data_IF_321973613100
#
_entry.id   IF_321973613100
#
_cell.length_a   1.000
_cell.length_b   1.000
_cell.length_c   1.000
_cell.angle_alpha   90.00
_cell.angle_beta   90.00
_cell.angle_gamma   90.00
#
_symmetry.space_group_name_H-M   'P 1'
#
loop_
_entity.id
_entity.type
_entity.pdbx_description
1 polymer ?
#
# COMPACT_ATOMS: atom_id res chain seq x y z
N UNK A 1 26.13 0.33 -17.89
CA UNK A 1 27.49 1.59 -17.10
C UNK A 1 26.59 3.20 -17.45
N UNK A 2 27.19 3.69 -18.56
CA UNK A 2 27.11 5.28 -18.75
C UNK A 2 25.29 5.63 -18.70
N UNK A 3 24.78 5.17 -19.36
CA UNK A 3 23.11 4.83 -19.28
C UNK A 3 22.58 4.58 -17.67
N UNK A 4 22.78 3.57 -17.23
CA UNK A 4 22.38 3.29 -15.99
C UNK A 4 22.98 4.48 -14.78
N UNK A 5 24.23 5.00 -14.74
CA UNK A 5 24.12 5.95 -13.88
C UNK A 5 23.70 7.38 -14.37
N UNK A 6 23.66 7.58 -15.45
CA UNK A 6 22.93 8.77 -15.64
C UNK A 6 21.38 8.69 -15.19
N UNK A 7 21.10 7.26 -15.50
CA UNK A 7 19.17 7.11 -14.97
C UNK A 7 19.18 7.21 -13.55
N UNK A 8 20.06 6.58 -12.65
CA UNK A 8 20.18 6.62 -11.47
C UNK A 8 20.57 7.89 -10.59
N UNK A 9 21.51 8.88 -11.98
CA UNK A 9 21.58 10.16 -10.98
C UNK A 9 20.31 10.58 -11.39
N UNK A 10 18.99 10.47 -12.04
CA UNK A 10 18.12 11.85 -12.49
C UNK A 10 17.02 11.31 -11.60
N UNK A 11 17.19 9.76 -10.77
CA UNK A 11 16.11 8.95 -10.16
C UNK A 11 16.52 10.14 -8.73
N UNK A 12 17.90 10.19 -8.29
CA UNK A 12 18.19 10.90 -7.31
C UNK A 12 17.28 12.02 -7.03
N UNK A 13 17.40 13.00 -7.91
CA UNK A 13 17.39 14.41 -8.37
C UNK A 13 15.73 14.36 -8.02
N UNK A 14 14.86 13.35 -8.40
CA UNK A 14 13.60 13.21 -8.28
C UNK A 14 13.14 12.81 -6.41
N UNK A 15 13.84 11.78 -5.83
CA UNK A 15 13.84 12.08 -4.53
C UNK A 15 14.34 12.72 -3.76
N UNK A 16 15.53 13.56 -4.33
CA UNK A 16 15.91 14.96 -3.13
C UNK A 16 14.44 15.94 -3.49
N UNK A 17 13.78 16.19 -4.81
CA UNK A 17 13.08 17.18 -5.18
C UNK A 17 11.13 16.60 -3.56
N UNK A 18 11.55 15.24 -3.89
CA UNK A 18 10.89 14.71 -2.60
C UNK A 18 10.88 14.81 -1.67
N UNK A 19 12.11 14.73 -0.84
CA UNK A 19 12.83 15.26 0.22
C UNK A 19 12.59 16.45 0.92
N UNK A 20 12.72 17.69 0.04
CA UNK A 20 12.50 18.83 -0.46
C UNK A 20 10.99 20.18 -0.19
N UNK A 21 9.88 18.67 -0.12
CA UNK A 21 8.28 18.86 -0.72
C UNK A 21 8.49 19.36 -1.84
N UNK A 22 8.83 19.14 -2.65
CA UNK A 22 8.77 20.27 -4.25
C UNK A 22 8.29 19.50 -4.81
N UNK A 23 7.68 18.39 -4.77
CA UNK A 23 6.79 17.15 -6.15
C UNK A 23 5.35 17.46 -5.29
N UNK A 24 4.59 18.16 -4.17
CA UNK A 24 3.84 18.34 -3.32
C UNK A 24 3.31 17.14 -2.59
N UNK A 25 2.38 16.78 -2.36
CA UNK A 25 1.47 16.02 -1.23
C UNK A 25 2.48 15.95 0.16
N UNK A 26 2.70 17.14 0.66
CA UNK A 26 2.95 17.25 1.86
C UNK A 26 2.06 16.38 3.06
N UNK A 27 0.70 16.66 2.37
CA UNK A 27 0.07 15.18 3.36
C UNK A 27 -0.20 14.32 2.01
N UNK A 28 0.23 12.94 2.45
CA UNK A 28 -0.14 11.53 2.05
C UNK A 28 -2.10 11.01 2.50
N UNK A 29 -2.58 10.05 1.60
CA UNK A 29 -3.39 9.73 2.23
C UNK A 29 -3.70 9.25 3.22
N UNK A 30 -2.52 8.54 3.31
CA UNK A 30 -2.40 7.86 5.04
C UNK A 30 -2.42 8.49 5.92
N UNK A 31 -2.24 9.98 6.20
CA UNK A 31 -1.52 10.73 7.27
C UNK A 31 -3.49 11.47 7.81
N UNK A 32 -4.25 10.56 6.59
CA UNK A 32 -5.98 10.72 7.57
C UNK A 32 -6.53 9.70 8.23
N UNK A 33 -5.86 9.65 9.55
CA UNK A 33 -6.02 8.23 10.72
C UNK A 33 -6.68 9.27 11.96
N UNK A 34 -6.88 8.23 12.58
CA UNK A 34 -7.61 8.36 14.36
C UNK A 34 -6.46 8.86 15.07
N UNK A 35 -5.30 8.51 14.89
CA UNK A 35 -4.12 9.11 15.94
C UNK A 35 -3.95 8.28 16.81
N UNK A 36 -3.87 6.41 16.65
CA UNK A 36 -4.21 5.41 17.46
C UNK A 36 -2.41 5.40 17.76
N UNK A 37 -2.06 4.79 19.00
CA UNK A 37 -0.71 4.54 19.44
C UNK A 37 0.08 3.85 18.07
N UNK A 38 1.42 3.87 18.05
CA UNK A 38 2.04 3.15 16.68
C UNK A 38 2.24 1.77 16.74
N UNK A 39 1.88 1.23 18.02
CA UNK A 39 2.29 0.11 18.53
C UNK A 39 1.12 -0.56 18.96
N UNK A 40 -0.14 -0.05 18.54
CA UNK A 40 -1.42 -0.58 18.71
C UNK A 40 -2.23 -1.51 18.17
N UNK A 41 -2.78 -2.64 18.75
CA UNK A 41 -3.95 -3.33 17.32
C UNK A 41 -4.60 -2.57 16.63
N UNK A 42 -5.40 -1.67 17.26
CA UNK A 42 -6.22 -0.88 16.12
C UNK A 42 -5.58 0.17 15.40
N UNK A 43 -4.37 0.43 15.84
CA UNK A 43 -3.18 1.06 14.59
C UNK A 43 -3.26 -0.26 13.59
N UNK A 44 -2.79 -0.99 13.61
CA UNK A 44 -2.50 -1.98 12.76
C UNK A 44 -3.80 -2.09 11.99
N UNK A 45 -4.74 -2.51 12.17
CA UNK A 45 -6.18 -2.78 11.83
C UNK A 45 -6.50 -1.30 10.90
N UNK A 46 -6.72 -0.30 11.50
CA UNK A 46 -6.85 0.85 10.89
C UNK A 46 -6.11 0.77 9.28
N UNK A 47 -4.54 1.10 9.43
CA UNK A 47 -3.83 0.51 8.14
C UNK A 47 -3.89 -0.51 7.17
N UNK A 48 -4.56 -1.72 7.75
CA UNK A 48 -4.71 -3.02 6.63
C UNK A 48 -5.91 -3.23 6.34
N UNK A 49 -7.37 -2.95 6.91
CA UNK A 49 -7.96 -3.00 6.36
C UNK A 49 -8.91 -1.95 5.00
N UNK A 50 -8.50 -0.81 5.12
CA UNK A 50 -8.96 0.54 4.02
C UNK A 50 -8.04 -0.02 2.90
N UNK A 51 -6.47 -0.51 3.50
CA UNK A 51 -5.79 -0.85 2.25
C UNK A 51 -5.92 -1.34 0.98
N UNK A 52 -7.24 -3.25 1.89
CA UNK A 52 -7.63 -3.58 0.71
C UNK A 52 -8.59 -3.08 -0.23
N UNK A 53 -9.03 -1.88 0.05
CA UNK A 53 -10.26 -1.27 -0.51
C UNK A 53 -9.29 -0.55 -1.46
N UNK A 54 -8.23 0.11 -1.26
CA UNK A 54 -6.90 1.16 -2.20
C UNK A 54 -6.92 1.21 -3.26
N UNK A 55 -7.39 0.38 -4.30
CA UNK A 55 -7.04 -0.05 -5.72
C UNK A 55 -8.09 0.49 -6.47
N UNK A 56 -7.99 1.38 -7.49
CA UNK A 56 -9.10 1.66 -8.49
C UNK A 56 -10.04 2.45 -8.03
N UNK A 57 -9.34 3.65 -7.10
CA UNK A 57 -10.44 4.57 -6.16
C UNK A 57 -9.14 5.93 -6.00
N UNK A 58 -9.80 7.13 -5.48
CA UNK A 58 -9.33 8.15 -5.18
C UNK A 58 -8.88 7.40 -3.68
N UNK A 59 -7.40 7.44 -3.54
CA UNK A 59 -6.72 6.97 -1.92
C UNK A 59 -7.13 8.00 -1.15
N UNK A 60 -7.22 9.42 -1.41
CA UNK A 60 -7.20 10.29 0.12
C UNK A 60 -8.83 10.10 -0.05
N UNK A 61 -9.73 10.10 -0.83
CA UNK A 61 -10.88 9.68 -0.06
C UNK A 61 -11.23 8.47 0.56
N UNK A 62 -10.57 7.68 0.15
CA UNK A 62 -10.89 6.25 0.97
C UNK A 62 -10.37 6.73 2.73
N UNK A 63 -9.13 7.01 2.47
CA UNK A 63 -8.69 7.52 4.14
C UNK A 63 -9.53 8.54 5.02
N UNK A 64 -9.79 9.50 3.88
CA UNK A 64 -11.10 10.62 4.81
C UNK A 64 -12.27 9.94 5.19
N UNK A 65 -12.61 8.96 4.35
CA UNK A 65 -13.95 8.33 4.83
C UNK A 65 -13.72 6.98 5.80
N UNK A 66 -12.26 6.53 5.83
CA UNK A 66 -11.68 6.05 6.85
C UNK A 66 -11.78 6.44 8.43
N UNK A 67 -11.19 7.13 7.93
CA UNK A 67 -11.43 8.12 9.54
C UNK A 67 -12.41 8.87 10.08
N UNK A 68 -13.54 9.45 9.13
CA UNK A 68 -14.25 9.85 9.88
C UNK A 68 -15.55 8.43 10.30
N UNK A 69 -14.72 7.08 9.57
CA UNK A 69 -15.50 5.98 10.37
C UNK A 69 -15.18 5.59 11.37
N UNK A 70 -14.00 5.53 11.20
CA UNK A 70 -13.08 5.12 12.93
C UNK A 70 -13.49 6.39 14.25
N UNK A 71 -13.85 7.39 13.69
CA UNK A 71 -14.10 8.66 14.83
C UNK A 71 -15.50 8.38 14.97
N UNK A 72 -16.61 7.66 14.07
CA UNK A 72 -18.04 7.72 15.03
C UNK A 72 -18.65 6.32 15.47
N UNK A 73 -18.86 6.65 16.46
CA UNK A 73 -19.17 5.65 17.59
C UNK A 73 -19.93 4.32 17.04
N UNK A 74 -20.92 5.00 15.73
CA UNK A 74 -21.70 4.20 15.41
C UNK A 74 -21.42 2.86 14.46
N UNK A 75 -20.18 3.37 13.60
CA UNK A 75 -19.64 2.28 13.01
C UNK A 75 -18.42 2.19 13.11
N UNK A 76 -17.69 2.84 13.65
CA UNK A 76 -15.68 2.01 14.52
C UNK A 76 -15.91 1.08 14.68
N UNK A 77 -16.94 0.42 15.04
CA UNK A 77 -16.54 -1.17 15.26
C UNK A 77 -16.55 -2.11 13.95
N UNK A 78 -16.78 -1.50 12.66
CA UNK A 78 -16.02 -2.08 11.14
C UNK A 78 -14.71 -2.16 11.26
N UNK A 79 -13.68 -1.70 11.83
CA UNK A 79 -12.35 -2.05 12.21
C UNK A 79 -12.38 -3.13 13.16
N UNK A 80 -13.04 -3.54 14.04
CA UNK A 80 -12.88 -4.98 15.30
C UNK A 80 -13.22 -6.06 14.54
N UNK A 81 -12.22 -7.01 14.15
CA UNK A 81 -12.68 -8.21 13.66
C UNK A 81 -13.45 -9.11 14.17
N UNK A 82 -13.76 -8.95 15.53
CA UNK A 82 -14.77 -10.27 16.27
C UNK A 82 -16.53 -9.35 16.12
N UNK A 83 -16.31 -8.07 16.10
CA UNK A 83 -17.79 -7.40 15.94
C UNK A 83 -18.01 -7.53 14.27
N UNK A 84 -17.10 -7.85 13.35
CA UNK A 84 -17.05 -7.90 12.11
C UNK A 84 -17.88 -8.69 11.85
N UNK A 85 -17.13 -9.78 11.99
CA UNK A 85 -17.89 -11.32 12.11
C UNK A 85 -19.13 -11.37 12.91
N UNK A 86 -19.50 -10.93 14.19
CA UNK A 86 -20.48 -10.89 14.96
C UNK A 86 -22.00 -9.98 13.76
N UNK A 87 -21.73 -9.06 13.74
CA UNK A 87 -22.76 -8.48 12.57
C UNK A 87 -23.00 -9.27 11.62
N UNK A 88 -24.55 -8.52 10.93
CA UNK A 88 -25.47 -9.44 10.03
C UNK A 88 -24.77 -8.51 8.54
N UNK A 89 -25.18 -8.76 7.33
CA UNK A 89 -24.49 -8.56 6.23
C UNK A 89 -24.99 -7.05 5.67
N UNK A 90 -26.51 -7.31 6.08
CA UNK A 90 -26.95 -5.61 5.96
C UNK A 90 -26.14 -4.77 6.93
N UNK A 91 -26.55 -5.24 8.39
CA UNK A 91 -25.71 -4.09 9.06
C UNK A 91 -23.97 -3.86 9.04
N UNK A 92 -23.46 -4.66 8.03
CA UNK A 92 -21.62 -4.42 7.97
C UNK A 92 -21.54 -3.69 6.71
N UNK A 93 -23.02 -3.82 5.54
CA UNK A 93 -22.97 -3.24 3.97
C UNK A 93 -23.04 -1.70 4.70
N UNK A 94 -24.40 -1.82 5.34
CA UNK A 94 -24.41 -0.51 5.40
C UNK A 94 -23.64 0.83 6.80
N UNK A 95 -23.29 0.13 7.57
CA UNK A 95 -21.70 0.68 7.91
C UNK A 95 -20.86 1.26 7.15
N UNK A 96 -20.53 -0.18 6.45
CA UNK A 96 -19.10 0.30 5.21
C UNK A 96 -19.21 1.28 4.04
N UNK A 97 -20.98 1.39 3.57
CA UNK A 97 -21.17 2.46 2.32
C UNK A 97 -21.63 3.85 2.93
N UNK A 98 -21.73 3.75 4.79
CA UNK A 98 -22.65 5.00 5.28
C UNK A 98 -21.15 6.58 5.27
N UNK A 99 -20.25 5.84 4.97
CA UNK A 99 -19.32 6.79 4.70
C UNK A 99 -18.18 7.05 3.48
N UNK A 100 -18.77 5.74 2.93
CA UNK A 100 -18.15 5.47 1.21
C UNK A 100 -16.46 4.69 1.46
N UNK A 101 -16.67 4.24 2.89
CA UNK A 101 -15.21 3.04 2.99
C UNK A 101 -15.33 2.25 1.92
N UNK A 102 -16.64 1.48 1.58
CA UNK A 102 -17.11 0.96 0.69
C UNK A 102 -17.76 1.20 -0.44
N UNK A 103 -17.77 1.30 -1.97
CA UNK A 103 -18.22 1.52 -3.18
C UNK A 103 -18.77 0.86 -3.61
N UNK A 104 -18.72 -0.42 -3.59
CA UNK A 104 -19.34 -1.55 -4.27
C UNK A 104 -20.07 -2.70 -2.84
N UNK A 105 -21.57 -2.08 -2.71
CA UNK A 105 -22.04 -2.59 -1.84
C UNK A 105 -22.14 -4.24 -1.33
N UNK A 106 -22.22 -4.74 -2.42
CA UNK A 106 -22.31 -6.12 -2.62
C UNK A 106 -20.59 -6.82 -2.03
N UNK A 107 -20.10 -6.53 -2.87
CA UNK A 107 -18.16 -7.22 -2.93
C UNK A 107 -17.72 -6.49 -1.96
N UNK A 108 -17.54 -5.35 -1.60
CA UNK A 108 -16.70 -5.11 -0.80
C UNK A 108 -16.79 -5.45 0.88
N UNK A 109 -17.83 -5.57 1.67
CA UNK A 109 -17.96 -6.07 2.58
C UNK A 109 -18.66 -7.43 2.61
N UNK A 110 -18.16 -8.13 1.59
CA UNK A 110 -17.34 -9.67 1.72
C UNK A 110 -16.32 -9.72 1.92
N UNK A 111 -15.48 -9.12 1.07
CA UNK A 111 -13.88 -9.12 1.55
C UNK A 111 -13.55 -8.52 2.36
N UNK A 112 -14.39 -7.78 3.01
CA UNK A 112 -14.12 -6.82 4.06
C UNK A 112 -14.03 -7.69 5.57
N UNK A 113 -15.46 -8.83 5.46
CA UNK A 113 -15.65 -10.19 6.64
C UNK A 113 -14.31 -10.93 6.13
N UNK A 114 -14.50 -11.00 5.30
CA UNK A 114 -13.30 -12.57 5.07
C UNK A 114 -12.34 -12.13 5.35
N UNK A 115 -11.39 -10.99 5.21
CA UNK A 115 -10.23 -10.17 6.01
C UNK A 115 -10.21 -10.30 7.72
N UNK A 116 -11.09 -9.98 7.69
CA UNK A 116 -11.23 -9.57 9.51
C UNK A 116 -11.44 -11.28 10.38
N UNK A 117 -12.42 -12.19 9.67
CA UNK A 117 -12.39 -13.80 9.32
C UNK A 117 -10.55 -14.40 9.23
N UNK A 118 -10.24 -13.68 8.59
CA UNK A 118 -8.44 -14.16 8.56
C UNK A 118 -7.98 -13.75 9.61
N UNK A 119 -7.75 -12.52 10.17
CA UNK A 119 -7.37 -12.14 10.88
C UNK A 119 -7.81 -12.81 12.41
N UNK A 120 -9.23 -12.65 12.78
CA UNK A 120 -9.60 -13.50 13.82
C UNK A 120 -9.04 -15.15 14.15
N UNK A 121 -9.45 -15.57 13.24
CA UNK A 121 -8.77 -17.27 13.62
C UNK A 121 -7.53 -17.21 13.28
N UNK A 122 -6.99 -16.89 12.47
CA UNK A 122 -5.37 -17.06 12.56
C UNK A 122 -4.32 -16.10 13.23
N UNK A 123 -5.06 -15.27 13.65
CA UNK A 123 -4.04 -14.21 14.41
C UNK A 123 -4.89 -13.24 15.36
N UNK A 124 -5.85 -14.13 16.02
CA UNK A 124 -6.41 -13.39 16.88
C UNK A 124 -7.30 -12.00 17.32
N UNK A 125 -7.47 -11.55 15.77
CA UNK A 125 -7.80 -10.47 15.29
C UNK A 125 -6.59 -9.38 15.38
N UNK A 126 -5.26 -9.88 16.09
CA UNK A 126 -4.08 -9.01 15.89
C UNK A 126 -3.21 -9.16 14.81
N UNK A 127 -2.90 -8.13 13.73
CA UNK A 127 -2.13 -7.96 12.56
C UNK A 127 -0.96 -8.35 12.72
N UNK A 128 -0.49 -7.88 13.75
CA UNK A 128 1.21 -8.18 14.46
C UNK A 128 1.45 -9.45 14.88
N UNK A 129 0.83 -10.81 15.17
CA UNK A 129 0.54 -11.84 15.11
C UNK A 129 1.23 -12.19 13.33
N UNK A 130 0.54 -11.60 12.28
CA UNK A 130 1.00 -12.26 10.80
C UNK A 130 2.39 -11.58 10.56
N UNK A 131 2.99 -10.88 11.37
CA UNK A 131 4.41 -10.48 11.24
C UNK A 131 5.40 -10.95 12.53
N UNK A 132 5.09 -11.31 13.72
CA UNK A 132 5.55 -11.80 14.26
C UNK A 132 5.38 -13.52 13.70
N UNK A 133 4.67 -14.21 13.41
CA UNK A 133 4.66 -15.53 12.41
C UNK A 133 5.65 -15.53 11.80
N UNK A 134 5.98 -14.41 11.23
CA UNK A 134 7.38 -14.68 9.49
C UNK A 134 8.06 -14.03 9.96
N UNK A 135 8.39 -13.70 11.35
CA UNK A 135 10.06 -13.19 11.82
C UNK A 135 9.99 -12.13 11.22
N UNK A 136 9.22 -11.28 10.96
CA UNK A 136 9.34 -9.73 10.33
C UNK A 136 9.79 -9.75 8.81
N UNK A 137 10.15 -11.02 8.01
CA UNK A 137 10.51 -10.93 7.40
C UNK A 137 9.79 -10.77 5.72
N UNK A 138 9.55 -9.64 5.02
CA UNK A 138 8.91 -9.75 3.88
C UNK A 138 8.70 -10.42 2.90
N UNK A 139 9.96 -11.89 2.67
CA UNK A 139 9.59 -12.56 1.85
C UNK A 139 8.55 -13.13 2.68
N UNK A 140 8.78 -13.98 3.85
CA UNK A 140 8.17 -14.97 4.55
C UNK A 140 6.38 -14.52 4.54
N UNK A 141 6.39 -13.12 4.94
CA UNK A 141 5.16 -12.68 5.12
C UNK A 141 4.44 -12.63 3.29
N UNK A 142 5.10 -12.16 2.21
CA UNK A 142 4.72 -12.33 1.52
C UNK A 142 4.20 -14.37 1.12
N UNK A 143 5.08 -14.99 1.62
CA UNK A 143 4.94 -16.20 0.87
C UNK A 143 3.70 -17.11 2.20
N UNK A 144 3.66 -16.84 3.09
CA UNK A 144 2.43 -17.02 3.85
C UNK A 144 1.23 -16.44 3.09
N UNK A 145 1.06 -15.71 2.57
CA UNK A 145 -0.38 -14.38 2.25
C UNK A 145 -0.34 -15.03 0.76
N UNK A 146 1.03 -15.40 0.02
CA UNK A 146 0.61 -15.67 -1.47
C UNK A 146 0.22 -17.09 -1.17
N UNK A 147 0.69 -18.64 -0.42
CA UNK A 147 0.06 -19.73 -0.61
C UNK A 147 -0.99 -19.64 0.54
N UNK A 148 -1.89 -18.75 1.19
CA UNK A 148 -3.31 -18.53 1.52
C UNK A 148 -4.00 -17.66 0.61
N UNK A 149 -4.06 -17.07 -0.54
CA UNK A 149 -4.52 -15.87 -1.74
C UNK A 149 -5.52 -15.76 -1.14
N UNK A 150 -6.94 -16.67 -0.99
CA UNK A 150 -7.89 -16.84 -0.38
C UNK A 150 -8.49 -16.14 0.30
N UNK A 151 -7.27 -16.11 1.46
CA UNK A 151 -7.74 -15.81 2.80
C UNK A 151 -7.23 -14.33 2.97
N UNK A 152 -6.87 -13.61 1.91
CA UNK A 152 -6.02 -11.88 1.92
C UNK A 152 -6.71 -11.81 0.37
N UNK A 153 -8.23 -11.75 0.45
CA UNK A 153 -8.52 -10.45 -0.63
C UNK A 153 -8.00 -9.78 -1.06
N UNK A 154 -7.91 -9.09 -2.04
CA UNK A 154 -7.14 -8.04 -2.23
C UNK A 154 -5.85 -7.53 -1.52
N UNK A 155 -5.72 -7.31 -0.53
CA UNK A 155 -4.14 -7.56 0.61
C UNK A 155 -3.06 -8.05 -0.27
N UNK A 156 -3.87 -9.50 -0.48
CA UNK A 156 -2.24 -10.02 -1.20
C UNK A 156 -1.90 -9.93 -2.59
N UNK A 157 -2.62 -9.34 -2.92
CA UNK A 157 -2.57 -8.50 -4.44
C UNK A 157 -0.84 -8.14 -4.63
N UNK A 158 -0.36 -8.24 -5.95
CA UNK A 158 1.22 -7.43 -6.28
C UNK A 158 1.08 -6.32 -5.74
N UNK A 159 0.33 -5.46 -6.00
CA UNK A 159 0.86 -3.96 -5.68
C UNK A 159 -0.12 -3.70 -4.33
N UNK A 160 -0.75 -4.18 -4.02
CA UNK A 160 -1.41 -3.32 -2.58
C UNK A 160 -0.83 -4.52 -1.47
N UNK A 161 -0.26 -5.29 -1.80
CA UNK A 161 1.07 -6.04 -1.03
C UNK A 161 1.96 -5.13 -0.22
N UNK A 162 2.44 -4.79 -1.57
CA UNK A 162 3.63 -4.31 -1.29
C UNK A 162 3.36 -2.81 -0.54
N UNK A 163 2.69 -2.08 -0.98
CA UNK A 163 2.37 -0.72 -0.72
C UNK A 163 1.60 -0.69 0.57
N UNK A 164 0.98 -2.16 1.21
CA UNK A 164 0.51 -1.94 2.43
C UNK A 164 1.60 -2.48 3.64
N UNK A 165 2.44 -3.04 2.88
CA UNK A 165 4.12 -3.15 4.08
C UNK A 165 4.55 -2.02 4.10
N UNK A 166 4.90 -1.36 3.06
CA UNK A 166 5.44 -0.01 3.59
C UNK A 166 4.50 1.17 4.61
N UNK A 167 3.06 1.33 4.04
CA UNK A 167 2.63 1.87 4.86
C UNK A 167 2.64 1.53 6.40
N UNK A 168 2.22 -0.21 6.56
CA UNK A 168 2.77 -0.53 7.37
C UNK A 168 4.30 -0.05 8.69
N UNK A 169 5.19 -0.24 7.70
CA UNK A 169 6.92 0.43 8.24
C UNK A 169 6.43 2.14 8.80
N UNK A 170 5.42 2.57 8.32
CA UNK A 170 5.36 4.17 8.09
C UNK A 170 5.18 5.01 9.06
N UNK A 171 3.45 4.11 9.06
CA UNK A 171 2.65 4.72 10.22
C UNK A 171 2.21 3.81 10.93
N UNK A 172 3.28 2.42 11.75
CA UNK A 172 2.96 1.79 12.77
C UNK A 172 4.49 1.89 13.54
N UNK A 173 4.54 1.07 14.74
CA UNK A 173 6.39 1.09 15.10
C UNK A 173 6.72 -1.00 14.34
N UNK A 174 6.26 -0.53 13.27
CA UNK A 174 6.59 -2.06 12.31
C UNK A 174 8.16 -2.28 12.06
N UNK A 175 9.02 -2.98 12.47
CA UNK A 175 10.47 -3.33 12.22
C UNK A 175 10.60 -4.20 11.09
N UNK A 176 10.33 -4.02 9.71
CA UNK A 176 10.59 -5.31 8.89
C UNK A 176 11.93 -5.94 8.59
N UNK A 177 12.23 -7.12 8.72
CA UNK A 177 13.58 -7.37 8.19
C UNK A 177 13.49 -7.83 5.87
N UNK A 178 14.79 -7.56 5.62
CA UNK A 178 14.86 -7.41 4.23
C UNK A 178 13.88 -6.98 3.41
N UNK A 179 13.66 -5.52 3.90
CA UNK A 179 12.64 -4.86 3.33
C UNK A 179 12.79 -3.96 1.95
N UNK A 180 14.06 -4.46 1.08
CA UNK A 180 14.75 -4.27 -0.29
C UNK A 180 13.36 -5.29 -1.05
N UNK A 181 13.08 -6.84 -0.32
CA UNK A 181 11.75 -7.19 -1.08
C UNK A 181 10.67 -6.55 -1.27
N UNK A 182 10.54 -5.05 -0.92
CA UNK A 182 9.20 -4.71 -0.81
C UNK A 182 9.67 -4.09 -2.46
N UNK A 183 8.40 -4.85 -3.14
CA UNK A 183 9.07 -3.93 -4.72
C UNK A 183 8.13 -2.78 -4.75
N UNK A 184 9.08 -1.49 -5.75
CA UNK A 184 8.19 -0.74 -6.05
C UNK A 184 6.89 -1.32 -6.43
N UNK A 185 5.38 -0.07 -6.38
CA UNK A 185 4.34 -0.86 -7.22
C UNK A 185 3.90 0.00 -8.70
N UNK A 186 4.08 -0.94 -9.44
CA UNK A 186 4.53 -0.45 -11.05
C UNK A 186 3.04 0.28 -11.06
N UNK A 187 2.30 1.09 -10.94
CA UNK A 187 1.16 1.67 -11.16
C UNK A 187 1.35 3.13 -12.32
N UNK A 188 0.16 3.54 -12.87
CA UNK A 188 0.22 3.96 -14.34
C UNK A 188 1.28 5.41 -14.32
N UNK A 189 1.28 5.94 -13.08
CA UNK A 189 2.29 7.32 -12.84
C UNK A 189 3.73 6.15 -12.44
N UNK A 190 4.11 5.41 -11.57
CA UNK A 190 5.74 4.87 -11.64
C UNK A 190 6.17 4.17 -13.14
N UNK A 191 4.94 3.38 -14.11
CA UNK A 191 5.41 3.24 -15.36
C UNK A 191 5.69 4.62 -16.39
N UNK A 192 4.73 5.46 -16.28
CA UNK A 192 5.06 7.30 -16.63
C UNK A 192 5.98 7.43 -16.46
N UNK A 193 6.80 7.17 -15.20
CA UNK A 193 7.98 8.17 -14.64
C UNK A 193 9.44 7.46 -14.94
N UNK A 194 9.15 5.86 -14.92
CA UNK A 194 10.22 4.90 -15.57
C UNK A 194 10.43 4.74 -17.13
N UNK A 195 9.16 5.05 -17.75
CA UNK A 195 9.90 5.37 -19.20
C UNK A 195 10.34 6.82 -19.05
N UNK A 196 10.03 8.08 -18.38
CA UNK A 196 10.41 9.67 -18.57
C UNK A 196 11.98 9.30 -17.82
N UNK A 197 12.47 8.38 -17.26
CA UNK A 197 13.52 8.61 -16.48
C UNK A 197 14.50 7.49 -17.75
N UNK A 198 13.97 7.20 -18.49
CA UNK A 198 14.87 6.02 -19.62
C UNK A 198 14.87 4.39 -19.12
N UNK A 199 14.42 4.37 -18.04
CA UNK A 199 14.29 2.81 -17.73
C UNK A 199 14.18 1.93 -18.17
N UNK A 200 12.49 2.58 -18.97
CA UNK A 200 12.30 1.53 -19.85
C UNK A 200 12.06 1.98 -21.27
N UNK A 201 11.51 1.54 -22.33
CA UNK A 201 11.15 1.85 -23.74
C UNK A 201 9.70 2.22 -23.84
N UNK A 202 9.91 2.68 -25.13
CA UNK A 202 8.16 2.65 -25.82
C UNK A 202 7.70 1.35 -26.07
N UNK A 203 8.29 0.43 -25.98
CA UNK A 203 8.39 -0.71 -27.12
C UNK A 203 8.11 -1.71 -25.70
N UNK A 204 8.52 -1.98 -24.79
CA UNK A 204 8.31 -2.41 -23.12
C UNK A 204 6.67 -1.63 -22.51
N UNK A 205 6.78 -0.19 -22.77
CA UNK A 205 6.03 0.30 -22.25
C UNK A 205 4.57 -0.12 -22.67
N UNK A 206 4.59 -0.21 -23.58
CA UNK A 206 3.47 -1.14 -24.67
C UNK A 206 3.00 -2.49 -24.21
N UNK A 207 3.71 -3.15 -23.51
CA UNK A 207 3.60 -4.78 -23.25
C UNK A 207 2.36 -5.24 -22.50
N UNK A 208 1.97 -6.08 -22.59
CA UNK A 208 1.24 -6.52 -21.65
C UNK A 208 1.68 -6.50 -20.22
N UNK A 209 2.97 -7.26 -19.85
CA UNK A 209 3.81 -7.45 -18.65
C UNK A 209 4.28 -6.05 -18.34
N UNK A 210 4.16 -5.31 -19.22
CA UNK A 210 4.66 -3.77 -18.11
C UNK A 210 5.16 -3.82 -16.91
N UNK A 211 3.89 -4.03 -15.78
CA UNK A 211 4.30 -4.08 -14.66
C UNK A 211 5.33 -4.74 -14.53
N UNK A 212 5.47 -6.08 -14.39
CA UNK A 212 6.45 -6.97 -14.05
C UNK A 212 7.87 -6.23 -14.33
N UNK A 213 8.01 -6.08 -16.03
CA UNK A 213 9.36 -5.43 -16.26
C UNK A 213 9.41 -4.47 -15.30
N UNK A 214 8.88 -3.02 -15.03
CA UNK A 214 9.56 -2.00 -14.39
C UNK A 214 9.79 -2.53 -12.71
N UNK A 215 9.01 -3.47 -12.10
CA UNK A 215 9.65 -4.33 -11.24
C UNK A 215 11.19 -4.53 -10.99
N UNK A 216 11.19 -5.09 -12.03
CA UNK A 216 12.86 -5.75 -12.43
C UNK A 216 13.40 -4.79 -12.01
N UNK A 217 13.05 -3.89 -13.07
CA UNK A 217 14.32 -2.78 -14.01
C UNK A 217 15.13 -1.92 -12.59
N UNK A 218 13.76 -1.58 -11.76
CA UNK A 218 13.65 -1.04 -10.55
C UNK A 218 14.78 -1.68 -9.67
N UNK A 219 14.43 -2.73 -9.16
CA UNK A 219 15.01 -3.89 -8.35
C UNK A 219 16.26 -4.07 -8.68
N UNK A 220 17.04 -3.96 -9.94
CA UNK A 220 18.23 -4.01 -10.96
C UNK A 220 18.79 -2.86 -10.37
N UNK A 221 18.16 -1.72 -10.93
CA UNK A 221 18.68 -0.55 -11.15
C UNK A 221 18.78 -0.23 -9.25
N UNK A 222 18.26 0.15 -8.72
CA UNK A 222 18.86 0.46 -7.19
C UNK A 222 19.60 -0.81 -6.56
N UNK A 223 19.81 -2.12 -7.19
CA UNK A 223 21.07 -2.45 -6.17
C UNK A 223 22.22 -1.80 -6.04
N UNK A 224 22.39 -1.95 -5.06
CA UNK A 224 23.85 -1.35 -3.93
C UNK A 224 23.96 0.23 -4.61
N UNK A 225 22.59 0.81 -4.01
CA UNK A 225 22.20 2.51 -4.59
C UNK A 225 22.35 3.10 -3.15
N UNK A 226 22.13 1.70 -2.55
CA UNK A 226 21.46 2.45 -0.38
C UNK A 226 20.05 2.71 -0.38
N UNK A 227 19.09 2.43 -1.63
CA UNK A 227 17.78 2.56 -1.77
C UNK A 227 17.10 1.52 -1.70
N UNK A 228 16.09 0.92 -1.08
CA UNK A 228 15.24 -0.34 -1.16
C UNK A 228 14.40 0.18 -2.53
N UNK A 229 13.98 -0.60 -3.20
CA UNK A 229 12.65 -0.56 -4.62
C UNK A 229 11.36 0.46 -3.97
N UNK A 230 11.28 0.01 -2.73
CA UNK A 230 10.18 0.70 -2.53
C UNK A 230 10.22 1.90 -2.31
N UNK A 231 11.34 2.91 -1.53
CA UNK A 231 11.63 4.39 -1.57
C UNK A 231 11.65 5.13 -2.73
N UNK A 232 11.53 4.69 -3.73
CA UNK A 232 10.92 5.04 -5.55
C UNK A 232 9.71 5.50 -5.07
N UNK A 233 8.81 4.39 -4.71
CA UNK A 233 7.46 4.51 -4.95
C UNK A 233 7.01 5.78 -4.79
N UNK A 234 7.09 6.42 -3.64
CA UNK A 234 5.83 7.76 -3.42
C UNK A 234 7.01 9.13 -4.62
N UNK A 235 8.01 8.84 -4.15
CA UNK A 235 8.49 9.85 -5.14
C UNK A 235 7.73 9.91 -6.62
N UNK A 236 8.16 9.02 -7.64
CA UNK A 236 7.95 8.63 -8.52
C UNK A 236 6.15 8.90 -8.91
N UNK A 237 5.18 8.47 -7.92
CA UNK A 237 4.15 8.67 -7.66
C UNK A 237 3.78 10.16 -7.83
N UNK A 238 4.40 10.86 -6.82
CA UNK A 238 4.00 12.33 -6.50
C UNK A 238 4.15 13.16 -7.68
N UNK A 239 5.82 12.80 -8.45
CA UNK A 239 6.12 13.52 -9.61
C UNK A 239 5.02 12.70 -11.11
N UNK A 240 4.40 12.04 -11.09
CA UNK A 240 3.73 11.48 -11.96
C UNK A 240 2.52 12.63 -11.95
N UNK A 241 1.96 12.40 -10.53
CA UNK A 241 0.85 13.53 -10.35
C UNK A 241 1.08 14.41 -10.50
N UNK A 242 2.38 15.11 -10.19
CA UNK A 242 2.41 16.71 -10.99
C UNK A 242 2.67 16.99 -12.57
N UNK A 243 2.09 16.17 -13.16
CA UNK A 243 2.99 15.84 -14.54
C UNK A 243 4.09 16.24 -14.86
N UNK A 244 5.21 15.36 -13.94
CA UNK A 244 6.47 15.30 -14.43
C UNK A 244 6.79 16.77 -14.47
N UNK A 245 6.38 17.46 -13.42
CA UNK A 245 7.07 19.06 -12.91
C UNK A 245 8.54 18.92 -12.39
N UNK A 246 9.28 20.17 -11.77
CA UNK A 246 10.33 20.03 -11.44
C UNK A 246 11.71 19.65 -11.59
N UNK A 247 11.67 18.31 -12.25
CA UNK A 247 12.68 17.68 -12.90
C UNK A 247 12.38 17.37 -14.48
N UNK A 248 13.61 17.99 -15.22
CA UNK A 248 13.87 17.94 -16.56
C UNK A 248 14.41 16.56 -16.85
#
# INVERSE_FOLDING_TARGET
>A
MAQEQTILANVMKVIEAYKKGQLGGEKMPEDENPGYPLDSQENYLYFTLPMALNYQRNSYKLWESANRSANNPEVSEIFTPQRVIEMTEESLRDKLIKYQVALQPNKQPLIWRKLCTTFQDRYAGDVRLLFQKNHYSVNEIKADMLSHKQDFPYLSGNKIMNYWLYVMTEYTDLELVDRHHISVAPDTHVIQASLRLGLINETEFNRSDVQQIVAVRWEALLQGSGYDPIDVHTPLWLWGRSNFRYVD
#
